data_IF_788191144317
#
_entry.id   IF_788191144317
#
_cell.length_a   1.000
_cell.length_b   1.000
_cell.length_c   1.000
_cell.angle_alpha   90.00
_cell.angle_beta   90.00
_cell.angle_gamma   90.00
#
_symmetry.space_group_name_H-M   'P 1'
#
loop_
_entity.id
_entity.type
_entity.pdbx_description
1 polymer ?
#
# COMPACT_ATOMS: atom_id res chain seq x y z
N UNK A 1 6.83 -11.76 0.39
CA UNK A 1 6.47 -10.43 1.13
C UNK A 1 5.51 -10.30 -0.12
N UNK A 2 3.72 -10.19 0.64
CA UNK A 2 2.88 -9.75 -0.11
C UNK A 2 2.36 -8.27 0.17
N UNK A 3 2.13 -7.32 -0.77
CA UNK A 3 2.38 -6.25 -1.11
C UNK A 3 1.05 -5.91 -1.68
N UNK A 4 0.01 -4.98 -1.18
CA UNK A 4 -0.97 -4.93 -1.53
C UNK A 4 -1.23 -2.84 -1.90
N UNK A 5 -1.82 -2.55 -3.11
CA UNK A 5 -2.02 -1.44 -3.84
C UNK A 5 -3.73 -1.00 -4.04
N UNK A 6 -3.87 0.13 -3.06
CA UNK A 6 -5.20 0.52 -2.94
C UNK A 6 -5.34 2.08 -3.40
N UNK A 7 -5.70 2.27 -5.00
CA UNK A 7 -5.91 3.95 -5.29
C UNK A 7 -6.66 3.65 -5.89
N UNK A 8 -8.19 4.73 -6.39
CA UNK A 8 -9.00 4.31 -7.69
C UNK A 8 -8.41 4.84 -8.92
N UNK A 9 -7.58 5.53 -9.02
CA UNK A 9 -6.76 6.02 -9.87
C UNK A 9 -6.17 4.45 -10.93
N UNK A 10 -6.33 4.09 -11.83
CA UNK A 10 -5.69 3.73 -13.05
C UNK A 10 -4.19 3.83 -13.02
N UNK A 11 -4.42 5.03 -13.63
CA UNK A 11 -3.05 5.47 -13.53
C UNK A 11 -1.84 5.77 -12.82
N UNK A 12 -2.28 5.99 -11.61
CA UNK A 12 -1.24 5.75 -10.36
C UNK A 12 -0.80 4.65 -9.84
N UNK A 13 -2.12 3.62 -9.65
CA UNK A 13 -1.98 2.21 -9.22
C UNK A 13 -0.96 1.54 -10.37
N UNK A 14 -1.14 1.89 -11.73
CA UNK A 14 -0.15 1.62 -12.34
C UNK A 14 1.53 1.45 -12.10
N UNK A 15 1.60 3.14 -12.33
CA UNK A 15 2.65 3.71 -11.64
C UNK A 15 3.35 2.95 -10.29
N UNK A 16 2.76 2.90 -8.98
CA UNK A 16 3.01 1.91 -7.97
C UNK A 16 3.29 1.17 -7.87
N UNK A 17 2.61 0.06 -9.10
CA UNK A 17 2.83 -1.03 -9.50
C UNK A 17 4.52 -1.40 -9.45
N UNK A 18 4.61 -0.82 -11.08
CA UNK A 18 5.76 -0.53 -11.47
C UNK A 18 7.27 -0.49 -10.59
N UNK A 19 7.20 0.77 -10.00
CA UNK A 19 8.01 1.22 -8.67
C UNK A 19 8.38 0.18 -7.61
N UNK A 20 7.36 -0.10 -6.93
CA UNK A 20 7.13 -1.64 -6.17
C UNK A 20 8.05 -2.53 -6.96
N UNK A 21 7.92 -2.92 -8.19
CA UNK A 21 8.32 -4.46 -8.80
C UNK A 21 9.59 -3.66 -9.13
N UNK A 22 9.65 -2.72 -9.57
CA UNK A 22 11.45 -2.14 -10.05
C UNK A 22 12.11 -1.89 -8.61
N UNK A 23 12.19 -1.95 -7.13
CA UNK A 23 12.89 -1.69 -5.83
C UNK A 23 12.70 -3.34 -5.51
N UNK A 24 11.90 -4.07 -5.46
CA UNK A 24 11.59 -5.62 -5.53
C UNK A 24 13.10 -6.34 -6.36
N UNK A 25 13.15 -5.71 -7.23
CA UNK A 25 14.05 -6.26 -8.01
C UNK A 25 15.32 -5.92 -8.07
N UNK A 26 15.93 -4.76 -6.86
CA UNK A 26 17.17 -4.85 -6.04
C UNK A 26 17.72 -3.38 -6.74
N UNK A 27 16.52 -2.30 -7.18
CA UNK A 27 17.00 -1.23 -7.85
C UNK A 27 18.31 -0.59 -7.40
N UNK A 28 18.96 -0.03 -8.71
CA UNK A 28 20.16 0.48 -8.64
C UNK A 28 20.21 2.06 -8.40
N UNK A 29 19.36 2.69 -7.74
CA UNK A 29 18.87 3.98 -7.06
C UNK A 29 18.99 3.97 -6.01
N UNK A 30 19.97 3.30 -4.97
CA UNK A 30 20.67 4.49 -3.67
C UNK A 30 21.60 5.02 -4.07
N UNK A 31 20.75 6.67 -3.61
CA UNK A 31 21.98 7.54 -3.93
C UNK A 31 23.64 7.55 -2.88
N UNK A 32 22.86 6.03 -2.05
CA UNK A 32 24.14 6.03 -1.08
C UNK A 32 24.72 4.08 -1.68
N UNK A 33 26.07 4.27 -2.91
CA UNK A 33 26.85 3.40 -3.48
C UNK A 33 26.82 2.09 -2.38
N UNK A 34 25.62 1.44 -1.81
CA UNK A 34 25.08 -0.14 -1.05
C UNK A 34 25.28 -0.87 -2.23
N UNK A 35 25.68 -1.85 -2.06
CA UNK A 35 25.93 -3.43 -3.82
C UNK A 35 24.16 -3.31 -3.27
N UNK A 36 23.75 -3.51 -4.50
CA UNK A 36 22.16 -3.49 -4.63
C UNK A 36 21.52 -4.49 -4.29
N UNK A 37 20.55 -4.36 -3.61
CA UNK A 37 19.84 -5.36 -2.56
C UNK A 37 19.71 -6.45 -3.86
N UNK A 38 19.78 -7.88 -3.44
CA UNK A 38 19.25 -8.94 -3.51
C UNK A 38 17.99 -9.19 -4.25
N UNK A 39 17.64 -9.08 -5.44
CA UNK A 39 15.87 -9.72 -5.27
C UNK A 39 15.14 -10.35 -4.39
N UNK A 40 14.36 -9.42 -3.85
CA UNK A 40 13.41 -10.03 -3.01
C UNK A 40 12.20 -10.61 -3.55
N UNK A 41 11.54 -11.88 -2.89
CA UNK A 41 10.66 -12.77 -3.47
C UNK A 41 9.25 -11.74 -3.26
N UNK A 42 8.86 -10.88 -3.81
CA UNK A 42 7.22 -10.02 -3.91
C UNK A 42 5.68 -10.33 -4.98
N UNK A 43 5.22 -10.45 -4.25
CA UNK A 43 3.94 -10.60 -4.97
C UNK A 43 2.87 -9.48 -4.68
N UNK A 44 2.59 -8.69 -5.41
CA UNK A 44 1.90 -7.28 -5.84
C UNK A 44 0.10 -8.01 -6.47
N UNK A 45 0.00 -7.64 -5.39
CA UNK A 45 -2.06 -7.32 -5.57
C UNK A 45 -2.29 -5.74 -5.77
N UNK A 46 -3.62 -5.11 -6.59
CA UNK A 46 -3.54 -3.94 -6.74
C UNK A 46 -5.33 -4.00 -6.48
N UNK A 47 -5.94 -3.18 -6.53
CA UNK A 47 -7.22 -2.79 -5.65
C UNK A 47 -8.01 -1.64 -6.33
N UNK A 48 -8.81 -1.41 -6.91
CA UNK A 48 -9.19 -0.19 -7.34
C UNK A 48 -10.14 0.51 -6.60
N UNK A 49 -10.76 0.05 -5.03
CA UNK A 49 -11.80 0.62 -4.84
C UNK A 49 -11.33 -0.23 -3.20
N UNK A 50 -11.70 0.49 -1.63
CA UNK A 50 -11.80 -0.33 -0.78
C UNK A 50 -12.39 -0.98 -0.51
N UNK A 51 -13.40 -1.61 -1.38
CA UNK A 51 -14.27 -2.44 -1.19
C UNK A 51 -13.84 -3.96 -1.80
N UNK A 52 -13.19 -3.81 -2.70
CA UNK A 52 -12.43 -4.64 -3.20
C UNK A 52 -11.16 -4.98 -1.80
N UNK A 53 -10.15 -4.31 -1.50
CA UNK A 53 -9.52 -4.75 -0.93
C UNK A 53 -10.24 -5.42 0.19
N UNK A 54 -11.28 -4.76 1.08
CA UNK A 54 -11.86 -5.39 2.32
C UNK A 54 -12.54 -6.72 1.99
N UNK A 55 -12.93 -6.84 0.79
CA UNK A 55 -13.04 -8.69 0.60
C UNK A 55 -12.49 -9.56 0.15
N UNK A 56 -10.96 -9.08 -0.16
CA UNK A 56 -9.70 -9.98 -0.48
C UNK A 56 -9.04 -9.78 0.57
N UNK A 57 -9.02 -9.08 1.50
CA UNK A 57 -8.77 -9.16 3.03
C UNK A 57 -9.49 -10.53 3.89
N UNK A 58 -11.05 -10.43 3.97
CA UNK A 58 -11.21 -11.30 4.68
C UNK A 58 -11.37 -12.27 4.61
N UNK A 59 -10.89 -12.82 3.25
CA UNK A 59 -10.34 -14.24 2.46
C UNK A 59 -9.05 -14.62 2.94
N UNK A 60 -8.38 -13.60 2.80
CA UNK A 60 -6.47 -13.98 3.31
C UNK A 60 -5.72 -12.56 3.61
N UNK A 61 -5.79 -12.37 4.90
CA UNK A 61 -5.24 -12.00 5.32
C UNK A 61 -3.70 -11.43 5.70
N UNK A 62 -3.17 -12.15 4.63
CA UNK A 62 -1.69 -12.63 4.93
C UNK A 62 -0.46 -11.38 4.15
N UNK A 63 -1.46 -10.13 3.89
CA UNK A 63 -0.94 -9.22 3.16
C UNK A 63 -0.12 -8.67 4.38
N UNK A 64 1.53 -8.53 4.48
CA UNK A 64 2.68 -7.34 4.58
C UNK A 64 2.31 -6.12 4.99
N UNK A 65 2.22 -5.59 3.41
CA UNK A 65 2.44 -3.75 2.96
C UNK A 65 0.93 -3.51 2.50
N UNK A 66 0.37 -3.12 2.87
CA UNK A 66 -0.59 -2.02 1.80
C UNK A 66 -0.51 -0.56 1.69
N UNK A 67 -0.20 -0.61 0.32
CA UNK A 67 0.09 1.29 0.34
C UNK A 67 -1.44 1.95 -0.39
N UNK A 68 -1.85 2.64 0.43
CA UNK A 68 -2.97 3.12 0.20
C UNK A 68 -3.32 4.65 0.25
N UNK A 69 -4.29 5.45 -1.22
CA UNK A 69 -4.38 6.07 -1.66
C UNK A 69 -5.51 6.79 -0.73
N UNK A 70 -5.67 7.71 0.07
CA UNK A 70 -6.71 8.41 1.01
C UNK A 70 -8.16 8.83 -0.04
N UNK A 71 -7.90 9.34 -0.88
CA UNK A 71 -8.56 9.69 -1.68
C UNK A 71 -9.82 8.38 -2.54
N UNK A 72 -9.99 7.52 -2.12
CA UNK A 72 -10.96 6.83 -2.96
C UNK A 72 -12.62 7.11 -3.06
N UNK A 73 -12.97 6.99 -4.20
CA UNK A 73 -14.44 6.82 -4.71
C UNK A 73 -15.57 7.00 -3.49
N UNK A 74 -15.35 5.47 -3.28
CA UNK A 74 -16.85 5.50 -2.00
C UNK A 74 -16.73 5.53 -0.74
N UNK A 75 -15.26 5.30 -0.17
CA UNK A 75 -14.43 5.23 0.93
C UNK A 75 -13.02 5.74 1.02
N UNK A 76 -12.92 6.65 2.22
CA UNK A 76 -12.14 7.40 2.69
C UNK A 76 -10.60 6.40 3.34
N UNK A 77 -9.59 6.63 2.37
CA UNK A 77 -8.54 5.52 2.78
C UNK A 77 -8.08 5.39 4.43
N UNK A 78 -8.13 6.19 4.98
CA UNK A 78 -8.05 6.36 6.66
C UNK A 78 -9.45 5.34 7.31
N UNK A 79 -10.50 5.71 6.55
CA UNK A 79 -11.35 4.95 7.08
C UNK A 79 -11.35 3.43 7.20
N UNK A 80 -11.27 3.35 6.21
CA UNK A 80 -10.41 1.54 5.43
C UNK A 80 -9.33 1.45 6.45
N UNK A 81 -8.30 2.00 6.70
CA UNK A 81 -7.09 1.89 7.61
C UNK A 81 -7.74 1.39 9.16
N UNK A 82 -8.79 2.39 9.52
CA UNK A 82 -9.40 2.19 10.86
C UNK A 82 -10.02 1.01 10.93
N UNK A 83 -10.99 0.69 9.72
CA UNK A 83 -11.45 -0.45 9.54
C UNK A 83 -10.83 -2.34 9.77
N UNK A 84 -9.71 -2.19 9.02
CA UNK A 84 -8.38 -2.90 9.10
C UNK A 84 -8.21 -3.29 10.40
N UNK A 85 -7.69 -1.93 10.88
CA UNK A 85 -6.79 -2.12 12.61
C UNK A 85 -7.97 -2.82 13.90
N UNK A 86 -9.58 -2.71 13.55
CA UNK A 86 -10.15 -3.63 14.49
C UNK A 86 -9.77 -5.03 14.41
N UNK A 87 -9.54 -6.36 13.39
CA UNK A 87 -8.89 -6.86 13.21
C UNK A 87 -7.75 -7.11 12.89
N UNK A 88 -6.74 -6.52 12.85
CA UNK A 88 -5.20 -6.79 11.88
C UNK A 88 -4.49 -5.47 12.41
N UNK A 89 -3.71 -6.01 13.47
CA UNK A 89 -2.92 -5.10 13.66
C UNK A 89 -1.59 -4.96 13.30
N UNK A 90 -0.74 -6.63 12.30
CA UNK A 90 0.17 -6.70 11.92
C UNK A 90 0.01 -6.16 10.66
N UNK A 91 -1.00 -5.41 9.65
CA UNK A 91 -0.61 -4.85 8.60
C UNK A 91 0.04 -3.93 8.03
N UNK A 92 0.85 -4.13 7.65
CA UNK A 92 1.41 -2.22 7.45
C UNK A 92 0.93 -1.53 6.51
N UNK A 93 0.42 -0.44 7.06
CA UNK A 93 -0.40 0.42 5.87
C UNK A 93 0.60 1.51 5.97
N UNK A 94 0.66 1.88 4.57
CA UNK A 94 1.89 2.96 3.94
C UNK A 94 0.68 3.94 3.26
N UNK A 95 -0.08 5.20 3.84
CA UNK A 95 -0.31 6.03 2.96
C UNK A 95 0.53 6.47 1.38
N UNK A 96 0.28 7.02 0.30
CA UNK A 96 0.79 7.31 -0.75
C UNK A 96 -0.75 8.08 -0.99
N UNK A 97 -0.52 9.76 -1.19
CA UNK A 97 -1.43 10.45 -1.40
C UNK A 97 -0.37 12.11 -1.91
N UNK A 98 -1.21 12.82 -3.12
CA UNK A 98 -0.82 13.78 -3.23
C UNK A 98 -1.63 15.11 -2.38
N UNK A 99 -2.05 14.88 -1.16
CA UNK A 99 -3.07 15.67 -0.51
C UNK A 99 -2.06 15.85 0.72
N UNK A 100 -1.09 17.65 0.85
CA UNK A 100 -0.56 17.09 2.01
C UNK A 100 -0.80 17.56 3.26
N UNK A 101 -1.98 17.44 4.24
CA UNK A 101 -3.08 17.81 4.83
C UNK A 101 -3.47 16.89 5.70
N UNK A 102 -3.05 15.14 5.46
CA UNK A 102 -3.82 14.48 5.92
C UNK A 102 -2.70 13.91 7.17
N UNK A 103 -1.08 14.42 7.21
CA UNK A 103 0.15 14.09 8.34
C UNK A 103 -0.34 14.31 9.54
N UNK A 104 -1.54 14.89 9.41
CA UNK A 104 -1.82 14.75 11.64
C UNK A 104 -2.64 13.50 12.14
N UNK A 105 -3.71 13.17 10.99
CA UNK A 105 -4.59 12.01 11.23
C UNK A 105 -4.20 10.19 10.99
N UNK A 106 -3.16 10.13 10.28
CA UNK A 106 -2.21 9.18 10.15
C UNK A 106 -2.18 8.53 11.34
N UNK A 107 -1.41 9.46 12.14
CA UNK A 107 -0.98 8.78 13.75
C UNK A 107 -2.00 8.58 14.39
N UNK A 108 -3.36 8.63 14.61
CA UNK A 108 -3.95 8.10 15.31
C UNK A 108 -4.63 6.78 15.29
N UNK A 109 -4.35 6.37 14.24
CA UNK A 109 -4.62 4.84 14.15
C UNK A 109 -3.74 3.48 13.70
N UNK A 110 -2.13 4.01 14.81
CA UNK A 110 -1.05 3.30 15.16
C UNK A 110 -1.27 2.99 16.56
#
# INVERSE_FOLDING_TARGET
MRIAICDDEYAQRQFLQELVSSWAQGGTQSERGESGTAPLPTTIRTFDSAEAFLFAFAEDQSFDILLLDIQLQAMDGVALAKEIRKENEVLQIIFITGYSDYIAEGYDVS
#
